data_IF_564622066644
#
_entry.id   IF_564622066644
#
_cell.length_a   1.000
_cell.length_b   1.000
_cell.length_c   1.000
_cell.angle_alpha   90.00
_cell.angle_beta   90.00
_cell.angle_gamma   90.00
#
_symmetry.space_group_name_H-M   'P 1'
#
loop_
_entity.id
_entity.type
_entity.pdbx_description
1 polymer ?
#
# COMPACT_ATOMS: atom_id res chain seq x y z
N UNK A 1 -10.52 -0.15 -14.64
CA UNK A 1 -10.66 -1.74 -14.91
C UNK A 1 -8.52 -2.56 -14.97
N UNK A 2 -8.36 -1.66 -16.06
CA UNK A 2 -6.58 -2.42 -16.17
C UNK A 2 -5.66 -2.73 -14.49
N UNK A 3 -5.78 -1.38 -13.95
CA UNK A 3 -4.97 -1.66 -12.57
C UNK A 3 -5.72 -3.14 -11.48
N UNK A 4 -7.11 -3.07 -11.46
CA UNK A 4 -7.11 -4.00 -10.53
C UNK A 4 -7.31 -5.43 -11.52
N UNK A 5 -7.05 -5.27 -12.88
CA UNK A 5 -6.85 -6.76 -13.75
C UNK A 5 -5.24 -7.33 -13.38
N UNK A 6 -4.65 -6.19 -13.17
CA UNK A 6 -2.88 -6.18 -12.68
C UNK A 6 -3.28 -6.81 -11.57
N UNK A 7 -3.90 -6.08 -10.56
CA UNK A 7 -3.84 -6.66 -9.02
C UNK A 7 -4.95 -7.83 -8.87
N UNK A 8 -5.63 -8.36 -9.84
CA UNK A 8 -6.51 -9.89 -9.71
C UNK A 8 -7.33 -9.39 -8.56
N UNK A 9 -7.88 -8.22 -8.65
CA UNK A 9 -9.13 -7.78 -7.92
C UNK A 9 -10.66 -7.49 -8.42
N UNK A 10 -10.32 -7.80 -9.42
CA UNK A 10 -12.01 -7.67 -10.52
C UNK A 10 -12.42 -8.81 -9.32
N UNK A 11 -14.11 -8.21 -9.24
CA UNK A 11 -14.81 -8.98 -8.70
C UNK A 11 -15.34 -10.07 -9.26
N UNK A 12 -15.46 -11.73 -8.88
CA UNK A 12 -15.54 -12.76 -9.76
C UNK A 12 -17.31 -12.53 -10.22
N UNK A 13 -17.89 -12.08 -9.58
CA UNK A 13 -19.22 -11.53 -9.72
C UNK A 13 -19.71 -10.76 -11.07
N UNK A 14 -18.27 -9.81 -11.11
CA UNK A 14 -18.72 -9.03 -12.09
C UNK A 14 -17.42 -8.82 -13.49
N UNK A 15 -16.78 -9.67 -13.08
CA UNK A 15 -15.30 -9.70 -14.30
C UNK A 15 -15.33 -11.33 -14.88
N UNK A 16 -15.78 -11.20 -16.42
CA UNK A 16 -14.98 -12.07 -17.22
C UNK A 16 -14.19 -11.96 -17.54
N UNK A 17 -12.77 -12.48 -17.42
CA UNK A 17 -11.50 -12.70 -18.10
C UNK A 17 -11.96 -13.32 -19.21
N UNK A 18 -12.29 -12.55 -20.10
CA UNK A 18 -11.46 -12.77 -21.46
C UNK A 18 -10.19 -13.09 -21.57
N UNK A 19 -9.91 -14.21 -21.99
CA UNK A 19 -8.58 -14.84 -21.96
C UNK A 19 -7.31 -13.99 -22.30
N UNK A 20 -6.40 -14.08 -21.86
CA UNK A 20 -5.53 -13.38 -22.32
C UNK A 20 -4.21 -14.07 -21.10
N UNK A 21 -3.08 -13.62 -21.03
CA UNK A 21 -1.65 -13.49 -19.92
C UNK A 21 -1.36 -12.10 -19.12
N UNK A 22 -1.07 -12.26 -17.86
CA UNK A 22 -0.17 -10.40 -17.61
C UNK A 22 0.92 -11.25 -16.88
N UNK A 23 2.08 -10.76 -17.89
CA UNK A 23 3.32 -11.26 -17.50
C UNK A 23 4.14 -10.43 -16.21
N UNK A 24 4.42 -10.73 -15.36
CA UNK A 24 5.25 -10.28 -14.35
C UNK A 24 6.69 -10.43 -13.86
N UNK A 25 7.89 -9.95 -14.71
CA UNK A 25 9.48 -10.45 -14.40
C UNK A 25 9.46 -11.71 -15.19
N UNK A 26 8.76 -12.12 -15.85
CA UNK A 26 8.72 -13.47 -16.97
C UNK A 26 7.49 -14.12 -16.16
N UNK A 27 6.56 -14.08 -15.37
CA UNK A 27 5.60 -15.19 -14.69
C UNK A 27 4.27 -14.63 -15.22
N UNK A 28 3.24 -15.32 -15.68
CA UNK A 28 2.30 -15.36 -15.74
C UNK A 28 1.54 -15.32 -14.46
N UNK A 29 1.15 -14.32 -14.22
CA UNK A 29 0.12 -13.70 -12.82
C UNK A 29 -1.47 -14.42 -13.26
N UNK A 30 -1.56 -14.20 -13.43
CA UNK A 30 -3.40 -14.71 -14.10
C UNK A 30 -3.78 -16.09 -13.66
N UNK A 31 -2.76 -17.30 -13.20
CA UNK A 31 -2.69 -18.31 -13.05
C UNK A 31 -2.05 -18.47 -11.73
N UNK A 32 -2.02 -17.81 -11.05
CA UNK A 32 -1.33 -18.17 -9.82
C UNK A 32 -2.19 -18.24 -8.72
N UNK A 33 -1.83 -19.34 -7.92
CA UNK A 33 -2.88 -19.69 -6.41
C UNK A 33 -3.28 -18.13 -5.80
N UNK A 34 -4.14 -18.37 -5.15
CA UNK A 34 -4.50 -17.01 -4.07
C UNK A 34 -3.31 -16.94 -2.99
N UNK A 35 -2.92 -17.42 -2.61
CA UNK A 35 -2.13 -17.84 -1.41
C UNK A 35 -0.25 -17.00 -2.16
N UNK A 36 0.09 -17.13 -3.51
CA UNK A 36 0.80 -16.82 -4.44
C UNK A 36 0.25 -15.16 -5.05
N UNK A 37 -0.52 -15.26 -5.33
CA UNK A 37 -1.42 -13.52 -5.29
C UNK A 37 -1.30 -12.80 -4.40
N UNK A 38 -1.35 -13.48 -3.03
CA UNK A 38 -1.08 -13.17 -1.29
C UNK A 38 -0.14 -12.06 -1.05
N UNK A 39 1.18 -13.24 -1.52
CA UNK A 39 2.88 -12.94 -1.76
C UNK A 39 3.03 -11.84 -2.56
N UNK A 40 2.37 -11.63 -3.78
CA UNK A 40 2.62 -10.65 -4.61
C UNK A 40 2.52 -9.61 -4.44
N UNK A 41 1.29 -9.54 -3.92
CA UNK A 41 0.55 -8.25 -3.19
C UNK A 41 1.30 -7.63 -2.36
N UNK A 42 1.03 -6.67 -1.60
CA UNK A 42 1.84 -6.11 -0.45
C UNK A 42 3.12 -6.12 -0.47
N UNK A 43 4.20 -7.49 -1.47
CA UNK A 43 5.32 -7.31 -1.21
C UNK A 43 5.92 -6.66 -2.59
N UNK A 44 5.85 -7.00 -3.66
CA UNK A 44 6.42 -6.82 -5.29
C UNK A 44 5.50 -5.52 -5.59
N UNK A 45 4.20 -5.96 -5.42
CA UNK A 45 2.91 -5.07 -6.17
C UNK A 45 2.58 -4.09 -5.05
N UNK A 46 2.06 -3.35 -5.34
CA UNK A 46 1.14 -2.12 -4.20
C UNK A 46 0.25 -1.19 -5.44
N UNK A 47 -0.93 -1.15 -4.47
CA UNK A 47 -1.87 -0.19 -5.40
C UNK A 47 -2.27 0.66 -4.40
N UNK A 48 -2.34 2.22 -4.98
CA UNK A 48 -2.78 3.15 -4.23
C UNK A 48 -4.02 3.61 -5.00
N UNK A 49 -5.28 3.61 -3.79
CA UNK A 49 -6.80 3.64 -4.18
C UNK A 49 -7.09 5.45 -4.04
N UNK A 50 -7.79 5.61 -5.07
CA UNK A 50 -8.52 6.98 -4.92
C UNK A 50 -9.02 7.45 -3.75
N UNK A 51 -9.94 6.32 -3.33
CA UNK A 51 -10.30 6.77 -1.77
C UNK A 51 -9.08 6.50 -0.32
N UNK A 52 -8.41 7.55 -0.31
CA UNK A 52 -7.63 7.23 1.44
C UNK A 52 -8.69 6.99 2.70
N UNK A 53 -9.87 7.60 2.91
CA UNK A 53 -10.83 8.01 3.76
C UNK A 53 -10.90 6.25 4.16
N UNK A 54 -11.14 5.64 3.11
CA UNK A 54 -12.10 4.48 3.53
C UNK A 54 -10.41 3.37 4.03
N UNK A 55 -9.54 3.63 3.73
CA UNK A 55 -8.69 2.54 3.22
C UNK A 55 -7.81 2.77 4.84
N UNK A 56 -7.74 3.15 6.08
CA UNK A 56 -7.44 3.73 7.07
C UNK A 56 -8.54 2.95 7.90
N UNK A 57 -8.49 1.91 8.72
CA UNK A 57 -9.23 1.53 9.80
C UNK A 57 -9.28 2.37 10.80
N UNK A 58 -10.71 3.09 11.27
CA UNK A 58 -10.68 4.65 11.88
C UNK A 58 -10.47 3.70 13.31
N UNK A 59 -10.94 2.22 13.98
CA UNK A 59 -10.43 2.22 15.65
C UNK A 59 -9.29 1.82 15.60
N UNK A 60 -8.13 2.06 14.75
CA UNK A 60 -6.85 1.32 14.72
C UNK A 60 -5.99 2.80 14.61
N UNK A 61 -4.70 1.95 15.49
CA UNK A 61 -3.99 3.20 15.72
C UNK A 61 -3.09 3.75 14.01
N UNK A 62 -2.61 4.78 13.42
CA UNK A 62 -1.66 4.63 12.39
C UNK A 62 -0.26 3.71 12.35
N UNK A 63 0.35 3.61 13.52
CA UNK A 63 1.32 2.82 13.91
C UNK A 63 1.25 1.28 13.90
N UNK A 64 0.04 0.94 14.02
CA UNK A 64 -0.60 -0.12 14.29
C UNK A 64 -0.40 -0.73 13.10
N UNK A 65 -1.24 -0.73 12.13
CA UNK A 65 -2.21 -0.54 10.66
C UNK A 65 -0.70 -0.59 9.78
N UNK A 66 0.43 0.15 10.12
CA UNK A 66 1.93 0.04 9.08
C UNK A 66 2.58 -1.24 10.35
N UNK A 67 2.77 -1.80 11.34
CA UNK A 67 3.50 -2.75 11.84
C UNK A 67 2.84 -3.58 11.65
N UNK A 68 1.20 -3.86 11.14
CA UNK A 68 0.68 -4.96 10.48
C UNK A 68 0.88 -5.44 9.33
N UNK A 69 1.03 -4.38 8.52
CA UNK A 69 1.02 -4.20 6.99
C UNK A 69 3.09 -5.02 6.73
N UNK A 70 3.24 -4.42 7.53
CA UNK A 70 5.01 -4.49 7.44
C UNK A 70 5.06 -6.20 7.84
N UNK A 71 4.95 -6.66 9.09
CA UNK A 71 4.72 -8.06 9.57
C UNK A 71 4.44 -9.38 8.73
N UNK A 72 2.77 -8.63 7.78
CA UNK A 72 2.95 -9.99 7.02
C UNK A 72 3.34 -10.06 5.90
N UNK A 73 4.05 -9.10 5.29
CA UNK A 73 5.56 -9.02 4.02
C UNK A 73 6.56 -9.51 4.30
N UNK A 74 7.25 -9.17 5.81
CA UNK A 74 8.47 -9.42 6.07
C UNK A 74 8.72 -10.08 7.73
N UNK A 75 9.37 -11.10 7.36
CA UNK A 75 10.04 -11.36 8.58
C UNK A 75 10.77 -10.29 10.13
N UNK A 76 9.93 -9.82 10.84
CA UNK A 76 10.50 -8.38 11.34
C UNK A 76 9.54 -8.82 12.92
N UNK A 77 10.38 -8.64 13.80
CA UNK A 77 10.48 -8.53 15.26
C UNK A 77 9.33 -7.01 15.59
N UNK A 78 8.45 -7.05 16.18
CA UNK A 78 7.52 -6.13 16.91
C UNK A 78 8.41 -4.68 16.59
N UNK A 79 9.92 -4.82 17.50
CA UNK A 79 10.72 -3.33 17.52
C UNK A 79 11.04 -3.26 16.14
N UNK A 80 11.53 -3.96 15.32
CA UNK A 80 11.57 -3.72 13.82
C UNK A 80 10.78 -3.41 13.19
N UNK A 81 9.60 -3.64 13.19
CA UNK A 81 8.66 -3.51 12.58
C UNK A 81 7.81 -2.01 12.70
N UNK A 82 8.17 -1.83 14.31
CA UNK A 82 7.62 -0.59 14.80
C UNK A 82 8.59 0.86 14.06
N UNK A 83 10.40 0.76 14.50
CA UNK A 83 11.10 1.45 13.74
C UNK A 83 10.81 1.99 12.34
N UNK A 84 10.97 0.52 11.74
CA UNK A 84 10.39 0.74 10.38
C UNK A 84 9.05 1.54 9.82
N UNK A 85 8.36 1.66 10.34
CA UNK A 85 6.58 2.62 10.08
C UNK A 85 6.95 3.70 10.90
N UNK A 86 8.11 4.44 11.98
CA UNK A 86 8.15 5.70 11.67
C UNK A 86 9.27 6.18 10.94
N UNK A 87 9.68 5.62 10.69
CA UNK A 87 11.04 5.81 9.02
C UNK A 87 10.02 5.80 7.93
N UNK A 88 9.28 4.74 7.48
CA UNK A 88 8.34 5.22 6.13
C UNK A 88 7.14 6.40 6.76
N UNK A 89 7.06 6.66 7.88
CA UNK A 89 6.08 7.69 8.52
C UNK A 89 6.91 8.97 8.12
N UNK A 90 8.47 9.25 8.09
CA UNK A 90 8.96 10.30 7.63
C UNK A 90 9.45 10.25 6.55
N UNK A 91 9.72 9.22 5.98
CA UNK A 91 9.87 9.04 4.28
C UNK A 91 8.32 9.86 3.70
N UNK A 92 7.48 9.65 4.03
CA UNK A 92 6.15 10.77 2.96
C UNK A 92 6.09 12.27 3.66
N UNK A 93 6.74 12.50 4.52
CA UNK A 93 6.93 13.84 5.16
C UNK A 93 5.75 13.74 6.04
N UNK A 94 5.75 12.58 7.02
CA UNK A 94 4.68 13.30 7.95
C UNK A 94 5.34 13.73 9.21
N UNK A 95 4.67 15.03 9.99
CA UNK A 95 5.58 15.80 11.16
C UNK A 95 5.73 14.89 12.36
N UNK A 96 6.25 15.17 12.62
CA UNK A 96 6.51 14.00 14.27
C UNK A 96 6.03 12.37 14.27
N UNK A 97 6.93 11.70 13.50
CA UNK A 97 6.02 10.46 13.22
C UNK A 97 5.95 9.73 14.52
N UNK A 98 7.30 9.78 15.33
CA UNK A 98 7.24 9.16 16.21
C UNK A 98 6.00 9.15 17.22
N UNK A 99 5.47 10.63 16.90
CA UNK A 99 3.87 11.03 17.61
C UNK A 99 2.81 10.24 17.16
N UNK A 100 2.85 10.78 15.50
CA UNK A 100 1.76 10.29 14.65
C UNK A 100 2.07 9.15 14.69
N UNK A 101 2.71 7.77 14.90
CA UNK A 101 2.39 6.61 15.17
C UNK A 101 1.64 5.80 15.92
N UNK A 102 1.28 6.84 17.53
CA UNK A 102 -0.05 6.52 18.24
C UNK A 102 -1.53 7.18 18.04
N UNK A 103 -1.39 7.91 17.20
CA UNK A 103 -2.28 8.72 16.89
C UNK A 103 -3.96 7.28 15.76
N UNK A 104 -4.27 8.07 15.52
CA UNK A 104 -5.42 7.83 15.17
C UNK A 104 -5.91 8.33 13.25
N UNK A 105 -6.62 7.98 12.70
CA UNK A 105 -6.82 8.24 11.68
C UNK A 105 -7.66 9.26 11.18
N UNK A 106 -8.97 9.46 12.47
CA UNK A 106 -9.19 10.99 12.55
C UNK A 106 -8.43 12.04 13.17
N UNK A 107 -7.60 11.73 13.89
CA UNK A 107 -6.48 13.15 14.33
C UNK A 107 -5.55 13.67 13.35
N UNK A 108 -5.74 12.79 11.98
CA UNK A 108 -4.98 13.72 11.00
C UNK A 108 -5.93 14.20 10.15
N UNK A 109 -5.11 15.12 9.29
CA UNK A 109 -5.23 15.48 8.12
C UNK A 109 -5.57 14.98 7.10
N UNK A 110 -6.47 15.30 6.04
CA UNK A 110 -6.71 14.71 5.04
C UNK A 110 -5.76 14.43 4.00
N UNK A 111 -5.02 15.47 3.80
CA UNK A 111 -3.35 15.32 3.19
C UNK A 111 -2.31 14.46 4.11
N UNK A 112 -2.32 14.43 5.30
CA UNK A 112 -1.35 13.11 6.50
C UNK A 112 -2.40 11.88 5.89
N UNK A 113 -3.58 11.13 6.25
CA UNK A 113 -3.99 10.07 6.14
C UNK A 113 -3.57 9.88 4.31
N UNK A 114 -3.77 10.68 3.10
CA UNK A 114 -3.17 10.04 2.35
C UNK A 114 -1.28 9.85 2.06
N UNK A 115 -0.65 10.45 2.91
CA UNK A 115 0.74 10.53 2.99
C UNK A 115 0.54 8.60 3.58
N UNK A 116 0.24 8.66 5.00
CA UNK A 116 -0.40 7.62 5.48
C UNK A 116 -0.49 6.00 4.81
N UNK A 117 -1.07 6.31 3.88
CA UNK A 117 -1.97 5.52 2.93
C UNK A 117 -0.50 5.13 2.02
N UNK A 118 0.30 5.96 1.09
CA UNK A 118 1.49 5.68 0.61
C UNK A 118 2.33 5.10 1.34
N UNK A 119 2.49 5.38 2.47
CA UNK A 119 3.63 4.39 3.49
C UNK A 119 3.31 3.36 3.80
N UNK A 120 2.25 2.88 3.74
CA UNK A 120 1.32 1.53 3.87
C UNK A 120 1.77 0.86 2.37
N UNK A 121 1.16 1.23 1.32
CA UNK A 121 1.82 1.10 -0.39
C UNK A 121 2.95 0.77 -0.24
N UNK A 122 4.41 1.31 0.49
CA UNK A 122 5.65 1.71 0.31
C UNK A 122 5.92 0.56 1.31
N UNK A 123 5.39 -0.25 2.41
CA UNK A 123 5.68 -0.79 3.52
C UNK A 123 6.47 -2.66 2.80
N UNK A 124 5.82 -2.98 1.73
CA UNK A 124 6.39 -4.20 1.67
C UNK A 124 7.38 -3.89 0.40
N UNK A 125 7.57 -2.67 0.29
CA UNK A 125 9.20 -2.55 -0.72
C UNK A 125 8.63 -2.88 -2.01
N UNK A 126 7.56 -2.26 -3.01
CA UNK A 126 6.73 -2.69 -3.50
C UNK A 126 7.79 -2.51 -5.35
N UNK A 127 7.92 -3.25 -6.36
CA UNK A 127 8.88 -3.54 -7.23
C UNK A 127 7.98 -2.43 -8.50
N UNK A 128 6.35 -2.34 -8.30
CA UNK A 128 5.62 -1.95 -8.99
C UNK A 128 4.65 -0.87 -8.25
N UNK A 129 4.64 -0.06 -8.09
CA UNK A 129 3.55 0.66 -7.30
C UNK A 129 2.55 1.51 -8.62
N UNK A 130 1.28 0.89 -8.37
CA UNK A 130 0.36 1.32 -9.04
C UNK A 130 -0.78 2.86 -8.39
N UNK A 131 -0.93 3.90 -9.33
CA UNK A 131 -1.41 5.10 -8.61
C UNK A 131 -2.76 4.90 -9.51
N UNK A 132 -4.21 5.15 -8.71
CA UNK A 132 -5.60 5.26 -9.25
C UNK A 132 -5.64 6.93 -9.30
N UNK A 133 -5.50 7.26 -10.44
CA UNK A 133 -5.71 9.29 -10.31
C UNK A 133 -4.27 9.57 -9.34
N UNK A 134 -2.81 9.82 -10.24
CA UNK A 134 -1.86 9.79 -9.85
C UNK A 134 -1.30 11.14 -9.30
N UNK A 135 -2.40 12.23 -9.91
CA UNK A 135 -2.62 13.81 -9.88
C UNK A 135 -2.86 14.39 -8.20
N UNK A 136 -3.91 13.56 -7.98
CA UNK A 136 -4.41 14.07 -6.65
C UNK A 136 -4.00 13.03 -5.38
N UNK A 137 -3.11 11.96 -5.58
CA UNK A 137 -2.56 11.42 -4.49
C UNK A 137 -1.44 11.68 -4.74
N UNK A 138 -0.56 11.73 -5.67
CA UNK A 138 1.21 11.97 -4.85
C UNK A 138 1.12 13.90 -5.33
N UNK A 139 1.22 14.22 -4.39
CA UNK A 139 1.70 15.51 -4.43
C UNK A 139 3.42 15.95 -5.19
N UNK A 140 3.90 16.62 -5.83
CA UNK A 140 4.62 16.59 -7.04
C UNK A 140 5.45 16.50 -5.82
N UNK A 141 6.25 16.60 -4.84
CA UNK A 141 6.94 16.05 -3.41
C UNK A 141 7.55 15.01 -3.16
N UNK A 142 6.40 13.76 -3.52
CA UNK A 142 6.48 12.48 -3.40
C UNK A 142 7.14 11.82 -4.34
N UNK A 143 6.97 12.63 -5.59
CA UNK A 143 7.52 11.81 -7.44
C UNK A 143 8.76 11.95 -7.27
N UNK A 144 9.57 12.93 -6.79
CA UNK A 144 10.92 13.09 -6.54
C UNK A 144 11.86 12.09 -5.78
N UNK A 145 11.35 11.91 -4.59
CA UNK A 145 11.71 10.61 -4.00
C UNK A 145 11.88 9.37 -4.33
N UNK A 146 10.57 8.48 -5.17
CA UNK A 146 10.45 7.52 -5.09
C UNK A 146 11.30 6.92 -6.57
N UNK A 147 11.55 8.07 -7.41
CA UNK A 147 12.23 7.81 -8.65
C UNK A 147 13.83 8.20 -8.62
#
# INVERSE_FOLDING_TARGET
>A
MTALSIMQLVPEAVGYQAGGSIEYLGRDITRLSETDKRRLRGGQLAMIFQEPMTALNPVLSVGFQLVESLRQHRQQTPDEARQRAIALLGQVNIPDPVKRFDEYPHQLSGGMKQRVMIAMAMAGDPRLLIADEPTTALDVTIQAQIL
#
